data_IF_031443772827
#
_entry.id   IF_031443772827
#
_cell.length_a   1.000
_cell.length_b   1.000
_cell.length_c   1.000
_cell.angle_alpha   90.00
_cell.angle_beta   90.00
_cell.angle_gamma   90.00
#
_symmetry.space_group_name_H-M   'P 1'
#
loop_
_entity.id
_entity.type
_entity.pdbx_description
1 polymer ?
#
# COMPACT_ATOMS: atom_id res chain seq x y z
N UNK A 1 -6.63 2.26 6.44
CA UNK A 1 -6.30 1.45 5.37
C UNK A 1 -4.93 1.25 5.82
N UNK A 2 -4.37 0.19 5.28
CA UNK A 2 -3.64 -0.50 5.90
C UNK A 2 -2.33 -0.65 4.41
N UNK A 3 -1.19 -0.32 4.71
CA UNK A 3 -0.05 -0.50 3.68
C UNK A 3 0.48 -1.95 4.26
N UNK A 4 0.55 -2.75 3.53
CA UNK A 4 1.26 -4.29 3.51
C UNK A 4 1.99 -4.82 2.24
N UNK A 5 3.10 -5.44 2.43
CA UNK A 5 3.20 -6.63 1.46
C UNK A 5 2.54 -8.52 1.57
N UNK A 6 1.55 -8.47 2.49
CA UNK A 6 0.89 -9.62 2.42
C UNK A 6 0.49 -10.02 1.16
N UNK A 7 0.66 -11.94 1.58
CA UNK A 7 0.35 -12.64 -0.08
C UNK A 7 1.35 -12.77 -0.65
N UNK A 8 2.87 -12.06 -0.78
CA UNK A 8 3.96 -12.07 -1.44
C UNK A 8 4.35 -13.28 -1.16
N UNK A 9 5.66 -13.81 -1.50
CA UNK A 9 6.45 -15.05 -1.55
C UNK A 9 6.97 -14.57 -0.42
N UNK A 10 7.60 -15.18 0.29
CA UNK A 10 9.07 -15.38 1.47
C UNK A 10 9.94 -14.05 1.61
N UNK A 11 10.53 -14.51 0.33
CA UNK A 11 11.85 -13.18 -0.05
C UNK A 11 11.12 -11.99 -0.81
N UNK A 12 9.71 -11.92 -0.54
CA UNK A 12 9.24 -10.46 -1.00
C UNK A 12 8.15 -9.89 0.13
N UNK A 13 8.06 -10.48 0.86
CA UNK A 13 6.94 -10.40 2.20
C UNK A 13 7.84 -9.20 2.72
N UNK A 14 8.57 -7.86 2.54
CA UNK A 14 9.23 -6.63 2.71
C UNK A 14 8.74 -5.42 2.72
N UNK A 15 9.14 -4.42 3.05
CA UNK A 15 9.23 -2.81 3.14
C UNK A 15 9.17 -2.46 1.29
N UNK A 16 9.81 -3.42 0.54
CA UNK A 16 10.09 -2.72 -0.93
C UNK A 16 8.49 -3.39 -2.23
N UNK A 17 8.02 -3.85 -1.05
CA UNK A 17 6.60 -4.67 -2.27
C UNK A 17 5.32 -4.10 -1.15
N UNK A 18 5.26 -3.27 -0.97
CA UNK A 18 4.23 -2.73 -0.46
C UNK A 18 3.30 -2.05 -1.15
N UNK A 19 1.75 -2.41 -1.13
CA UNK A 19 0.52 -2.38 -1.60
C UNK A 19 -0.58 -1.27 -0.37
N UNK A 20 -1.28 -0.82 -0.80
CA UNK A 20 -2.67 -0.47 -0.38
C UNK A 20 -3.45 -1.12 0.02
N UNK A 21 -3.82 -1.48 0.98
CA UNK A 21 -5.60 -2.80 1.28
C UNK A 21 -6.33 -1.76 2.13
N UNK A 22 -7.58 -2.02 1.57
CA UNK A 22 -8.85 -1.96 2.35
C UNK A 22 -9.09 -3.04 3.49
N UNK A 23 -8.84 -2.72 4.47
CA UNK A 23 -9.87 -3.73 5.70
C UNK A 23 -11.04 -3.31 6.14
N UNK A 24 -11.70 -4.87 5.59
CA UNK A 24 -12.96 -4.34 5.83
C UNK A 24 -13.46 -4.41 7.77
N UNK A 25 -14.15 -3.40 8.38
CA UNK A 25 -14.09 -3.11 9.69
C UNK A 25 -15.31 -3.70 10.63
N UNK A 26 -15.34 -5.16 10.69
CA UNK A 26 -16.12 -5.77 10.99
C UNK A 26 -15.61 -6.76 12.24
N UNK A 27 -16.17 -7.35 13.23
CA UNK A 27 -15.74 -8.15 14.73
C UNK A 27 -15.14 -8.93 13.82
N UNK A 28 -13.76 -9.61 13.83
CA UNK A 28 -12.70 -11.15 13.69
C UNK A 28 -12.62 -11.24 11.85
N UNK A 29 -12.60 -10.40 11.86
CA UNK A 29 -12.50 -10.07 10.15
C UNK A 29 -11.13 -10.45 9.81
N UNK A 30 -10.68 -11.36 8.40
CA UNK A 30 -9.15 -11.27 7.96
C UNK A 30 -9.35 -10.94 6.36
N UNK A 31 -10.55 -9.61 6.46
CA UNK A 31 -10.87 -9.22 4.93
C UNK A 31 -10.07 -8.48 4.62
N UNK A 32 -9.21 -8.37 4.15
CA UNK A 32 -8.57 -7.38 3.28
C UNK A 32 -8.71 -7.50 1.86
N UNK A 33 -9.10 -6.03 0.84
CA UNK A 33 -8.95 -5.78 -0.38
C UNK A 33 -8.09 -5.16 -1.30
N UNK A 34 -6.96 -5.56 -1.91
CA UNK A 34 -5.85 -4.88 -2.48
C UNK A 34 -6.51 -4.15 -3.55
N UNK A 35 -6.55 -2.28 -3.22
CA UNK A 35 -6.46 -1.27 -4.13
C UNK A 35 -5.58 -1.20 -5.19
N UNK A 36 -4.34 -1.54 -4.93
CA UNK A 36 -3.53 -1.02 -6.29
C UNK A 36 -2.56 -2.34 -6.63
N UNK A 37 -1.97 -2.12 -7.17
CA UNK A 37 -1.18 -3.24 -8.07
C UNK A 37 0.48 -2.91 -8.21
N UNK A 38 0.99 -1.57 -7.90
CA UNK A 38 2.47 -1.22 -7.77
C UNK A 38 3.48 -2.19 -7.47
N UNK A 39 3.20 -2.81 -6.06
CA UNK A 39 4.18 -3.49 -5.78
C UNK A 39 4.78 -5.04 -7.07
N UNK A 40 3.78 -4.93 -7.99
CA UNK A 40 3.90 -6.18 -8.88
C UNK A 40 5.20 -5.89 -9.52
N UNK A 41 5.28 -4.47 -10.06
CA UNK A 41 6.47 -4.26 -10.92
C UNK A 41 7.74 -3.79 -9.77
N UNK A 42 8.70 -4.65 -10.11
CA UNK A 42 10.10 -4.34 -10.01
C UNK A 42 10.78 -2.48 -9.59
N UNK A 43 10.60 -2.29 -8.78
CA UNK A 43 11.46 -0.65 -8.15
C UNK A 43 10.18 0.14 -8.10
N UNK A 44 8.80 -0.32 -7.44
CA UNK A 44 7.71 0.49 -7.97
C UNK A 44 7.40 0.12 -6.43
N UNK A 45 6.43 1.45 -5.82
CA UNK A 45 5.40 0.99 -4.49
C UNK A 45 4.85 2.11 -4.59
N UNK A 46 3.64 1.42 -3.97
CA UNK A 46 2.98 2.94 -3.33
C UNK A 46 2.81 3.33 -1.97
N UNK A 47 2.84 4.33 -1.38
CA UNK A 47 3.00 4.91 -0.05
C UNK A 47 2.07 6.17 -0.01
N UNK A 48 2.41 6.56 1.24
CA UNK A 48 1.70 7.62 2.03
C UNK A 48 0.03 8.09 1.41
N UNK A 49 -0.55 6.75 1.59
CA UNK A 49 -1.97 7.35 0.75
C UNK A 49 -2.66 7.81 1.75
N UNK A 50 -3.69 9.11 1.14
CA UNK A 50 -4.83 10.02 1.70
C UNK A 50 -5.96 9.68 1.16
N UNK A 51 -6.99 9.69 2.27
CA UNK A 51 -8.40 9.65 1.35
C UNK A 51 -9.53 10.78 2.02
N UNK A 52 -10.10 11.13 0.76
CA UNK A 52 -10.80 12.22 0.73
C UNK A 52 -11.79 12.17 2.02
N UNK A 53 -12.75 13.05 2.13
CA UNK A 53 -13.39 13.16 4.14
C UNK A 53 -14.54 12.55 3.68
N UNK A 54 -15.36 12.29 2.06
CA UNK A 54 -16.18 11.20 1.68
C UNK A 54 -16.30 9.94 1.91
N UNK A 55 -14.42 10.16 1.75
CA UNK A 55 -13.91 8.19 1.33
C UNK A 55 -14.04 7.58 -0.06
N UNK A 56 -14.33 8.64 -0.68
CA UNK A 56 -14.98 7.87 -1.83
C UNK A 56 -13.28 7.74 -3.23
N UNK A 57 -12.26 8.63 -2.40
CA UNK A 57 -11.25 8.93 -3.65
C UNK A 57 -10.20 8.44 -2.68
N UNK A 58 -9.19 7.87 -3.05
CA UNK A 58 -7.82 8.54 -2.19
C UNK A 58 -6.64 8.32 -3.40
N UNK A 59 -5.35 9.67 -3.02
CA UNK A 59 -4.32 9.65 -3.60
C UNK A 59 -3.48 8.98 -2.78
N UNK A 60 -2.29 8.80 -3.48
CA UNK A 60 -1.22 7.81 -3.28
C UNK A 60 0.24 8.58 -3.45
N UNK A 61 1.71 8.35 -3.83
CA UNK A 61 2.51 8.40 -3.88
C UNK A 61 2.80 7.10 -4.62
N UNK A 62 3.25 7.35 -5.80
CA UNK A 62 4.27 6.28 -6.79
C UNK A 62 5.70 6.43 -6.35
N UNK A 63 6.22 5.70 -5.14
CA UNK A 63 7.57 5.66 -5.00
C UNK A 63 8.33 4.78 -5.25
N UNK A 64 9.72 4.80 -5.25
CA UNK A 64 10.94 3.75 -5.66
C UNK A 64 10.99 2.84 -4.85
N UNK A 65 10.85 1.51 -4.82
CA UNK A 65 11.02 0.92 -3.72
C UNK A 65 11.82 0.50 -3.06
N UNK A 66 13.43 1.51 -3.32
CA UNK A 66 14.40 1.41 -2.70
C UNK A 66 14.44 2.94 -1.76
N UNK A 67 13.62 3.28 -2.10
CA UNK A 67 13.47 4.52 -0.94
C UNK A 67 12.82 4.31 0.30
N UNK A 68 13.57 4.67 1.24
CA UNK A 68 12.99 4.44 2.80
C UNK A 68 11.76 4.75 3.27
N UNK A 69 10.72 3.81 4.01
CA UNK A 69 9.69 4.27 4.42
C UNK A 69 9.29 5.86 4.90
N UNK A 70 8.92 6.43 4.65
CA UNK A 70 8.34 7.75 5.16
C UNK A 70 8.93 9.12 4.55
N UNK A 71 10.08 8.48 3.21
CA UNK A 71 10.60 9.66 2.32
C UNK A 71 9.20 9.91 1.23
N UNK A 72 8.57 11.25 1.88
CA UNK A 72 7.33 11.86 0.59
C UNK A 72 8.18 12.73 -0.21
N UNK A 73 8.56 11.92 -1.78
CA UNK A 73 8.12 12.89 -2.89
C UNK A 73 7.22 13.82 -3.14
N UNK A 74 6.80 14.90 -2.41
CA UNK A 74 5.73 15.34 -2.64
C UNK A 74 6.42 16.33 -4.35
N UNK A 75 4.84 16.02 -4.72
CA UNK A 75 5.32 17.02 -6.12
C UNK A 75 4.65 18.44 -6.06
#
# INVERSE_FOLDING_TARGET
MVESSRGRGPDLQNGLFVDIRKLRLVPNTTGFVRMQHWGDYEGYKASNPVISPDGKWMAFQSARNKEPVGVGHGA
#
